data_IF_745772597540
#
_entry.id   IF_745772597540
#
_cell.length_a   1.000
_cell.length_b   1.000
_cell.length_c   1.000
_cell.angle_alpha   90.00
_cell.angle_beta   90.00
_cell.angle_gamma   90.00
#
_symmetry.space_group_name_H-M   'P 1'
#
loop_
_entity.id
_entity.type
_entity.pdbx_description
1 polymer ?
#
# COMPACT_ATOMS: atom_id res chain seq x y z
N UNK A 1 -4.57 4.22 -1.90
CA UNK A 1 -5.69 3.85 -2.56
C UNK A 1 -5.71 2.54 -2.27
N UNK A 2 -6.73 2.39 -2.56
CA UNK A 2 -7.70 0.66 -2.76
C UNK A 2 -8.90 0.17 -3.33
N UNK A 3 -8.81 -1.01 -3.86
CA UNK A 3 -10.09 -1.20 -4.49
C UNK A 3 -10.86 -1.93 -3.70
N UNK A 4 -10.49 -2.31 -2.20
CA UNK A 4 -11.27 -2.93 -1.04
C UNK A 4 -11.79 -2.48 -0.66
N UNK A 5 -13.15 -2.36 -0.45
CA UNK A 5 -14.33 -1.36 0.79
C UNK A 5 -13.96 -1.77 1.67
N UNK A 6 -13.82 -3.20 2.29
CA UNK A 6 -13.79 -4.30 3.71
C UNK A 6 -12.30 -3.50 4.21
N UNK A 7 -11.05 -2.93 4.04
CA UNK A 7 -10.33 -2.13 4.48
C UNK A 7 -10.55 -1.05 5.44
N UNK A 8 -11.37 -0.22 5.18
CA UNK A 8 -12.20 0.90 5.53
C UNK A 8 -12.96 0.29 7.01
N UNK A 9 -12.53 1.50 8.16
CA UNK A 9 -12.84 1.62 9.47
C UNK A 9 -14.39 2.31 9.16
N UNK A 10 -14.08 3.54 8.53
CA UNK A 10 -15.12 4.49 8.09
C UNK A 10 -14.58 4.74 6.26
N UNK A 11 -15.72 5.39 5.79
CA UNK A 11 -15.53 5.61 4.24
C UNK A 11 -17.40 6.16 4.14
N UNK A 12 -16.91 7.79 3.06
CA UNK A 12 -17.61 8.52 2.81
C UNK A 12 -17.65 8.35 1.37
N UNK A 13 -18.85 7.40 0.76
CA UNK A 13 -19.64 6.83 -0.20
C UNK A 13 -20.20 8.26 -1.01
N UNK A 14 -20.60 8.92 -0.51
CA UNK A 14 -21.70 10.51 -0.57
C UNK A 14 -20.25 11.33 -1.91
N UNK A 15 -19.12 11.13 -1.85
CA UNK A 15 -18.16 12.45 -1.98
C UNK A 15 -16.88 11.76 -2.64
N UNK A 16 -16.17 11.70 -3.39
CA UNK A 16 -14.62 11.79 -4.20
C UNK A 16 -13.37 12.00 -3.51
N UNK A 17 -13.94 13.19 -2.26
CA UNK A 17 -12.74 13.52 -1.78
C UNK A 17 -11.74 14.82 -3.50
N UNK A 18 -12.78 14.86 -4.42
CA UNK A 18 -12.64 16.13 -5.11
C UNK A 18 -11.64 15.41 -6.57
N UNK A 19 -11.90 13.91 -6.38
CA UNK A 19 -11.21 13.42 -7.58
C UNK A 19 -12.21 12.55 -7.80
N UNK A 20 -12.80 12.06 -9.20
CA UNK A 20 -13.44 11.68 -10.27
C UNK A 20 -12.58 10.06 -10.81
N UNK A 21 -11.77 10.58 -11.02
CA UNK A 21 -11.48 9.13 -11.64
C UNK A 21 -10.07 9.70 -11.09
N UNK A 22 -8.70 8.02 -11.37
CA UNK A 22 -7.22 8.38 -11.28
C UNK A 22 -7.37 7.62 -12.39
N UNK A 23 -6.05 8.27 -12.70
CA UNK A 23 -5.07 7.61 -13.99
C UNK A 23 -4.09 7.26 -13.71
N UNK A 24 -3.71 5.48 -13.33
CA UNK A 24 -2.61 4.73 -13.41
C UNK A 24 -1.52 4.90 -14.44
N UNK A 25 -0.29 4.20 -14.14
CA UNK A 25 0.90 4.35 -15.02
C UNK A 25 0.70 3.75 -16.57
N UNK A 26 -0.07 2.82 -16.64
CA UNK A 26 -0.08 2.28 -18.17
C UNK A 26 -1.43 2.73 -18.61
N UNK A 27 -1.83 4.54 -18.52
CA UNK A 27 -3.21 5.21 -18.88
C UNK A 27 -4.18 4.45 -18.67
N UNK A 28 -4.56 3.17 -17.67
CA UNK A 28 -5.83 2.84 -17.25
C UNK A 28 -6.36 3.96 -16.50
N UNK A 29 -7.91 3.85 -16.08
CA UNK A 29 -8.58 5.11 -15.23
C UNK A 29 -9.41 4.13 -14.96
N UNK A 30 -9.37 4.30 -13.24
CA UNK A 30 -10.58 3.68 -12.09
C UNK A 30 -10.98 5.04 -11.90
N UNK A 31 -12.32 4.55 -11.51
CA UNK A 31 -13.35 5.86 -10.91
C UNK A 31 -13.15 5.56 -9.48
N UNK A 32 -13.28 6.62 -8.77
CA UNK A 32 -13.27 6.82 -7.22
C UNK A 32 -14.73 6.87 -7.02
N UNK A 33 -15.26 5.70 -6.17
CA UNK A 33 -15.97 5.71 -5.12
C UNK A 33 -16.67 5.85 -4.19
N UNK A 34 -15.76 6.53 -3.54
CA UNK A 34 -15.17 7.01 -2.13
C UNK A 34 -14.40 7.56 -1.64
N UNK A 35 -13.71 7.89 -0.29
CA UNK A 35 -13.02 8.10 0.67
C UNK A 35 -12.96 7.64 1.86
N UNK A 36 -12.21 7.35 2.60
CA UNK A 36 -12.20 6.82 4.16
C UNK A 36 -11.05 7.25 5.09
N UNK A 37 -10.94 6.27 5.95
CA UNK A 37 -10.01 5.65 7.02
C UNK A 37 -9.67 4.58 6.90
N UNK A 38 -8.62 3.92 7.17
CA UNK A 38 -7.82 2.91 7.43
C UNK A 38 -7.37 2.52 8.11
N UNK A 39 -7.32 1.69 9.41
CA UNK A 39 -6.36 1.21 10.27
C UNK A 39 -5.14 0.53 10.29
N UNK A 40 -4.42 0.65 10.43
CA UNK A 40 -3.17 -0.19 9.56
C UNK A 40 -2.84 -1.03 10.99
N UNK A 41 -2.51 -0.54 12.52
CA UNK A 41 -2.22 -1.26 13.80
C UNK A 41 -3.36 -0.60 14.89
N UNK A 42 -2.77 -0.59 16.15
CA UNK A 42 -3.52 -0.23 16.75
C UNK A 42 -3.51 1.61 17.17
N UNK A 43 -1.80 1.82 16.51
CA UNK A 43 -2.02 2.99 16.73
C UNK A 43 -1.68 4.06 15.65
N UNK A 44 -1.86 3.62 14.60
CA UNK A 44 -1.54 3.87 13.23
C UNK A 44 -3.01 3.55 12.03
N UNK A 45 -3.02 4.87 11.51
CA UNK A 45 -4.73 5.04 10.97
C UNK A 45 -4.05 6.10 10.26
N UNK A 46 -4.47 5.83 8.65
CA UNK A 46 -4.49 6.82 7.13
C UNK A 46 -5.71 7.05 6.68
N UNK A 47 -5.97 8.30 6.46
CA UNK A 47 -7.12 9.08 6.72
C UNK A 47 -6.63 9.58 4.92
N UNK A 48 -7.74 9.97 4.06
CA UNK A 48 -8.16 10.17 2.81
C UNK A 48 -7.74 9.22 2.03
N UNK A 49 -7.97 7.82 2.28
CA UNK A 49 -7.50 6.72 1.57
C UNK A 49 -8.97 6.73 0.19
N UNK A 50 -8.25 6.83 -0.77
CA UNK A 50 -9.54 6.90 -1.68
C UNK A 50 -9.85 4.96 -2.47
N UNK A 51 -11.19 4.92 -2.30
CA UNK A 51 -11.53 3.46 -2.75
C UNK A 51 -12.00 3.66 -4.17
N UNK A 52 -11.12 2.87 -4.64
CA UNK A 52 -11.06 3.41 -6.41
C UNK A 52 -11.48 1.69 -7.05
N UNK A 53 -12.75 1.43 -7.73
CA UNK A 53 -13.16 0.77 -8.73
C UNK A 53 -11.87 0.41 -9.98
N UNK A 54 -11.73 -1.37 -10.24
CA UNK A 54 -10.68 -1.89 -10.94
C UNK A 54 -9.46 -1.48 -10.64
N UNK A 55 -9.29 -0.86 -9.06
CA UNK A 55 -7.76 -1.05 -8.48
C UNK A 55 -7.98 -2.41 -8.20
N UNK A 56 -6.81 -3.60 -8.57
CA UNK A 56 -6.13 -4.69 -8.09
C UNK A 56 -5.41 -4.74 -6.80
N UNK A 57 -4.62 -3.74 -6.56
CA UNK A 57 -3.45 -3.49 -5.96
C UNK A 57 -4.04 -2.38 -4.41
N UNK A 58 -3.44 -2.25 -3.72
CA UNK A 58 -3.52 -1.46 -2.54
C UNK A 58 -1.90 -0.73 -3.03
N UNK A 59 -2.02 0.65 -3.25
CA UNK A 59 -1.33 1.71 -2.83
C UNK A 59 -0.99 2.44 -1.94
N UNK A 60 0.01 2.48 -1.60
CA UNK A 60 0.70 3.40 -0.29
C UNK A 60 1.77 4.46 -0.61
N UNK A 61 1.31 5.27 -0.29
CA UNK A 61 2.12 6.80 -1.24
C UNK A 61 3.10 6.87 0.52
N UNK A 62 4.32 6.97 0.03
CA UNK A 62 5.52 7.95 0.71
C UNK A 62 5.03 8.85 1.30
N UNK A 63 4.70 9.88 0.30
CA UNK A 63 4.47 11.43 0.43
C UNK A 63 3.74 10.79 1.44
N UNK A 64 2.29 10.19 1.41
CA UNK A 64 1.47 10.74 2.53
C UNK A 64 1.27 10.59 3.94
N UNK A 65 2.61 9.29 4.00
CA UNK A 65 3.47 9.03 4.76
C UNK A 65 4.40 10.32 5.83
N UNK A 66 4.98 10.88 4.75
CA UNK A 66 5.80 11.85 5.27
C UNK A 66 5.04 12.85 5.85
N UNK A 67 3.90 13.41 5.14
CA UNK A 67 2.60 14.23 5.64
C UNK A 67 2.39 14.03 7.14
N UNK A 68 1.95 12.72 7.18
CA UNK A 68 1.28 12.74 8.79
C UNK A 68 2.21 12.20 9.69
N UNK A 69 3.82 13.01 9.59
CA UNK A 69 4.82 12.75 10.41
C UNK A 69 5.41 11.78 10.35
N UNK A 70 6.05 10.63 9.35
CA UNK A 70 6.46 9.56 9.79
C UNK A 70 7.99 10.04 8.59
N UNK A 71 9.17 9.29 9.15
CA UNK A 71 10.03 9.11 8.19
C UNK A 71 9.97 7.87 7.18
N UNK A 72 10.34 7.77 5.73
CA UNK A 72 10.84 6.79 5.19
C UNK A 72 12.39 6.49 5.12
N UNK A 73 12.61 5.55 5.09
CA UNK A 73 14.13 5.46 5.16
C UNK A 73 14.53 3.91 4.30
N UNK A 74 15.13 4.46 3.18
CA UNK A 74 15.04 3.47 2.70
C UNK A 74 16.73 2.55 2.21
N UNK A 75 16.60 1.24 2.52
CA UNK A 75 17.82 0.39 2.53
C UNK A 75 17.65 -0.23 1.15
N UNK A 76 18.55 -1.05 0.53
CA UNK A 76 18.92 -1.76 -0.24
C UNK A 76 17.92 -2.88 -0.57
N UNK A 77 17.34 -3.61 0.80
CA UNK A 77 16.13 -4.81 0.62
C UNK A 77 14.66 -4.33 1.29
N UNK A 78 14.79 -2.84 1.94
CA UNK A 78 13.73 -2.96 2.74
C UNK A 78 13.26 -1.33 2.80
N UNK A 79 12.35 -0.90 3.62
CA UNK A 79 12.43 0.51 3.74
C UNK A 79 11.63 0.26 5.04
N UNK A 80 12.62 1.40 6.13
CA UNK A 80 11.76 1.32 7.06
C UNK A 80 10.66 2.25 7.15
N UNK A 81 9.57 2.62 8.36
CA UNK A 81 8.93 3.70 8.60
C UNK A 81 9.14 3.75 9.68
N UNK A 82 9.52 5.22 10.37
CA UNK A 82 9.59 4.93 11.66
C UNK A 82 9.23 6.74 12.42
N UNK A 83 8.68 7.01 13.81
CA UNK A 83 8.29 8.15 14.19
C UNK A 83 9.05 9.13 13.52
N UNK A 84 8.96 10.40 13.51
CA UNK A 84 9.14 11.85 13.23
C UNK A 84 10.37 11.57 14.61
N UNK A 85 10.10 11.63 15.46
CA UNK A 85 11.77 12.05 16.46
C UNK A 85 12.16 10.36 16.18
N UNK A 86 12.29 9.54 15.38
CA UNK A 86 13.28 8.58 15.48
C UNK A 86 13.18 7.05 16.22
N UNK A 87 12.59 7.59 17.57
CA UNK A 87 12.26 6.47 18.85
C UNK A 87 11.71 5.05 18.21
N UNK A 88 10.64 4.88 17.21
CA UNK A 88 9.86 4.10 16.91
C UNK A 88 9.68 3.53 15.54
N UNK A 89 10.26 1.89 15.13
CA UNK A 89 9.90 1.64 13.95
C UNK A 89 8.53 1.10 14.23
N UNK A 90 7.63 1.44 12.90
CA UNK A 90 6.04 1.45 12.97
C UNK A 90 6.04 -0.08 12.06
N UNK A 91 6.69 0.06 11.19
CA UNK A 91 6.40 -0.87 10.04
C UNK A 91 6.94 -0.76 9.18
N UNK A 92 7.66 -2.19 8.32
CA UNK A 92 9.24 -2.60 7.14
C UNK A 92 8.27 -2.69 6.19
N UNK A 93 8.65 -2.55 5.27
CA UNK A 93 8.42 -2.60 3.44
C UNK A 93 10.14 -3.63 3.13
N UNK A 94 9.60 -4.71 2.32
CA UNK A 94 10.58 -5.30 1.95
C UNK A 94 10.33 -5.63 0.59
N UNK A 95 11.74 -5.05 -0.03
CA UNK A 95 11.86 -5.00 -1.27
C UNK A 95 11.82 -6.33 -2.07
N UNK A 96 10.78 -6.30 -3.33
CA UNK A 96 10.71 -7.22 -3.93
C UNK A 96 10.70 -7.08 -5.51
N UNK A 97 12.02 -7.37 -6.54
CA UNK A 97 12.14 -6.78 -7.69
C UNK A 97 12.23 -5.17 -7.76
N UNK A 98 11.84 -4.73 -8.38
CA UNK A 98 11.65 -3.09 -8.08
C UNK A 98 10.47 -2.61 -7.19
N UNK A 99 9.49 -3.17 -6.75
CA UNK A 99 8.88 -2.99 -5.22
C UNK A 99 9.33 -3.24 -4.21
N UNK A 100 8.51 -2.34 -3.17
CA UNK A 100 8.92 -2.25 -2.00
C UNK A 100 7.13 -3.15 -1.53
N UNK A 101 6.99 -3.89 -0.44
CA UNK A 101 5.64 -4.60 -0.23
C UNK A 101 5.23 -4.59 1.34
N UNK A 102 4.35 -4.37 1.71
CA UNK A 102 4.26 -4.46 2.97
C UNK A 102 3.15 -5.17 2.99
N UNK A 103 3.27 -6.05 4.53
CA UNK A 103 2.39 -6.70 4.80
C UNK A 103 1.88 -6.50 6.28
N UNK A 104 0.60 -5.87 6.37
CA UNK A 104 0.05 -5.34 7.95
C UNK A 104 -0.61 -6.29 8.84
N UNK A 105 -0.67 -7.46 8.40
CA UNK A 105 -1.03 -8.54 9.17
C UNK A 105 -0.37 -9.31 9.57
N UNK A 106 1.31 -9.46 9.13
CA UNK A 106 2.19 -10.23 9.59
C UNK A 106 2.40 -9.33 11.19
N UNK A 107 2.43 -10.40 12.14
CA UNK A 107 3.25 -10.23 13.31
C UNK A 107 4.42 -9.74 13.23
N UNK A 108 4.63 -8.99 14.47
CA UNK A 108 6.52 -8.46 14.09
C UNK A 108 7.44 -9.95 14.28
N UNK A 109 7.31 -10.91 14.58
CA UNK A 109 8.38 -12.05 14.67
C UNK A 109 7.83 -12.74 13.41
N UNK A 110 6.91 -12.41 12.66
CA UNK A 110 7.26 -12.96 11.25
C UNK A 110 7.38 -11.93 10.04
N UNK A 111 7.54 -10.59 9.85
CA UNK A 111 8.56 -9.38 9.74
C UNK A 111 9.65 -10.01 9.67
N UNK A 112 10.19 -10.43 10.94
CA UNK A 112 11.83 -11.16 10.34
C UNK A 112 12.04 -12.25 10.07
N UNK A 113 10.86 -13.06 9.22
CA UNK A 113 10.90 -14.50 8.42
C UNK A 113 9.82 -14.57 7.48
N UNK A 114 9.72 -13.27 7.04
CA UNK A 114 8.59 -13.06 5.72
C UNK A 114 9.22 -13.84 4.48
N UNK A 115 8.75 -15.37 5.22
CA UNK A 115 9.06 -16.10 3.68
C UNK A 115 8.05 -16.32 2.67
N UNK A 116 7.90 -15.30 1.75
CA UNK A 116 7.17 -15.36 0.76
C UNK A 116 7.41 -16.36 -0.03
N UNK A 117 6.74 -17.58 -0.33
CA UNK A 117 7.41 -18.61 -0.87
C UNK A 117 7.33 -17.82 -2.29
N UNK A 118 8.63 -17.51 -3.20
CA UNK A 118 8.54 -17.49 -4.69
C UNK A 118 7.52 -17.63 -5.28
N UNK A 119 6.85 -18.48 -5.55
CA UNK A 119 6.09 -19.58 -6.66
C UNK A 119 4.62 -18.42 -6.10
N UNK A 120 3.87 -18.51 -5.05
CA UNK A 120 2.24 -16.91 -4.66
C UNK A 120 2.81 -15.99 -5.18
N UNK A 121 4.12 -15.31 -5.49
CA UNK A 121 4.44 -13.83 -5.64
C UNK A 121 4.97 -13.82 -6.90
N UNK A 122 5.22 -14.51 -7.91
CA UNK A 122 5.76 -14.32 -9.18
C UNK A 122 4.61 -14.73 -10.34
N UNK A 123 3.28 -15.52 -9.60
CA UNK A 123 2.38 -15.68 -10.28
C UNK A 123 1.10 -14.68 -10.03
N UNK A 124 1.15 -14.01 -9.05
CA UNK A 124 0.46 -12.80 -8.62
C UNK A 124 0.98 -11.71 -9.77
N UNK A 125 2.30 -11.63 -9.65
CA UNK A 125 3.14 -10.47 -10.81
C UNK A 125 2.80 -11.06 -11.96
N UNK A 126 2.97 -11.95 -12.70
CA UNK A 126 2.70 -12.33 -13.76
C UNK A 126 1.57 -12.06 -14.48
N UNK A 127 0.44 -12.59 -13.84
CA UNK A 127 -0.84 -12.31 -13.63
C UNK A 127 -1.43 -10.54 -13.76
N UNK A 128 -0.05 -9.80 -13.33
CA UNK A 128 -0.30 -8.31 -13.50
C UNK A 128 0.20 -7.45 -14.15
N UNK A 129 1.47 -7.76 -14.73
CA UNK A 129 1.89 -6.91 -15.60
C UNK A 129 1.45 -7.34 -17.02
N UNK A 130 0.65 -8.19 -16.93
CA UNK A 130 -0.08 -8.79 -18.77
C UNK A 130 1.49 -9.09 -19.75
N UNK A 131 1.99 -10.10 -19.68
CA UNK A 131 2.72 -10.65 -21.12
C UNK A 131 3.71 -9.49 -21.05
N UNK A 132 4.89 -9.30 -20.33
CA UNK A 132 5.64 -8.25 -20.57
C UNK A 132 6.51 -9.55 -20.23
N UNK A 133 7.26 -10.24 -22.04
CA UNK A 133 7.89 -11.11 -22.09
C UNK A 133 9.03 -10.77 -21.13
N UNK A 134 9.52 -11.78 -20.38
CA UNK A 134 10.79 -11.69 -19.54
C UNK A 134 11.59 -12.16 -20.43
N UNK A 135 12.45 -11.37 -21.86
CA UNK A 135 13.90 -11.80 -21.86
C UNK A 135 14.91 -12.25 -21.16
#
# INVERSE_FOLDING_TARGET
>A
MTGDARMFNSINTNGNNGYDSITFGDNGKGKVKGFGKITISNNMSISNVLLVESLNFNLLSMAQLCDLGFKCIFGVDDVEIISVDGSNLIFKCFRYENLYLVDFNASEAQLSTCLFTKSSIDWLWHRRFGHVGIK
#
